data_IF_699004790216
#
_entry.id   IF_699004790216
#
_cell.length_a   1.000
_cell.length_b   1.000
_cell.length_c   1.000
_cell.angle_alpha   90.00
_cell.angle_beta   90.00
_cell.angle_gamma   90.00
#
_symmetry.space_group_name_H-M   'P 1'
#
loop_
_entity.id
_entity.type
_entity.pdbx_description
1 polymer ?
#
# COMPACT_ATOMS: atom_id res chain seq x y z
N UNK A 1 -55.92 -40.31 10.77
CA UNK A 1 -55.21 -38.92 9.49
C UNK A 1 -54.07 -38.25 10.07
N UNK A 2 -53.24 -38.89 10.08
CA UNK A 2 -51.92 -37.69 10.38
C UNK A 2 -51.82 -37.01 9.31
N UNK A 3 -51.42 -35.66 10.11
CA UNK A 3 -51.39 -33.92 9.25
C UNK A 3 -49.77 -34.26 9.51
N UNK A 4 -48.98 -34.30 8.38
CA UNK A 4 -47.50 -34.46 8.24
C UNK A 4 -47.39 -32.41 8.26
N UNK A 5 -46.34 -31.99 8.72
CA UNK A 5 -46.25 -30.57 8.77
C UNK A 5 -45.05 -30.73 7.85
N UNK A 6 -45.12 -29.68 7.02
CA UNK A 6 -43.71 -29.42 5.73
C UNK A 6 -43.24 -28.29 6.72
N UNK A 7 -41.68 -28.52 7.16
CA UNK A 7 -41.20 -27.31 7.14
C UNK A 7 -40.28 -26.46 6.36
N UNK A 8 -40.60 -25.16 5.94
CA UNK A 8 -40.06 -24.51 4.78
C UNK A 8 -39.04 -24.34 5.85
N UNK A 9 -37.99 -24.73 5.69
CA UNK A 9 -36.59 -23.96 5.71
C UNK A 9 -35.92 -22.85 4.96
N UNK A 10 -36.24 -21.51 5.60
CA UNK A 10 -35.74 -20.63 3.92
C UNK A 10 -34.41 -20.49 4.57
N UNK A 11 -32.99 -20.99 4.03
CA UNK A 11 -31.74 -20.50 3.87
C UNK A 11 -31.33 -19.29 3.28
N UNK A 12 -31.57 -18.10 4.20
CA UNK A 12 -30.94 -16.86 3.53
C UNK A 12 -29.36 -17.18 3.50
N UNK A 13 -28.89 -17.66 2.47
CA UNK A 13 -27.57 -17.33 2.27
C UNK A 13 -27.00 -15.51 2.03
N UNK A 14 -26.94 -15.16 2.92
CA UNK A 14 -25.65 -13.64 2.92
C UNK A 14 -24.98 -13.57 2.55
N UNK A 15 -24.86 -13.09 0.72
CA UNK A 15 -24.27 -13.07 0.12
C UNK A 15 -23.91 -11.67 0.97
N UNK A 16 -22.50 -11.39 0.90
CA UNK A 16 -21.64 -10.39 1.35
C UNK A 16 -20.56 -9.99 0.38
N UNK A 17 -21.41 -8.44 0.08
CA UNK A 17 -20.41 -8.32 -0.70
C UNK A 17 -18.75 -7.92 -0.78
N UNK A 18 -18.09 -7.88 -1.62
CA UNK A 18 -16.49 -7.86 -1.90
C UNK A 18 -16.66 -6.02 -2.21
N UNK A 19 -15.39 -5.63 -1.46
CA UNK A 19 -15.17 -4.12 -1.52
C UNK A 19 -13.67 -4.07 -2.77
N UNK A 20 -14.40 -3.49 -3.91
CA UNK A 20 -13.37 -3.36 -4.88
C UNK A 20 -12.77 -1.84 -4.72
N UNK A 21 -11.71 -1.16 -4.49
CA UNK A 21 -11.11 -0.07 -4.89
C UNK A 21 -10.12 0.57 -6.22
N UNK A 22 -10.35 0.89 -6.90
CA UNK A 22 -8.91 1.94 -7.38
C UNK A 22 -8.07 2.49 -6.42
N UNK A 23 -6.89 2.12 -6.92
CA UNK A 23 -5.75 2.70 -5.91
C UNK A 23 -5.06 3.75 -7.07
N UNK A 24 -4.89 3.40 -8.10
CA UNK A 24 -4.06 4.15 -9.46
C UNK A 24 -4.82 3.46 -10.75
N UNK A 25 -4.52 5.08 -11.67
CA UNK A 25 -4.63 4.97 -12.90
C UNK A 25 -3.85 5.37 -13.50
N UNK A 26 -2.92 5.02 -14.33
CA UNK A 26 -1.60 5.07 -14.93
C UNK A 26 -2.13 5.42 -16.59
N UNK A 27 -1.97 7.10 -16.95
CA UNK A 27 -2.29 7.43 -18.30
C UNK A 27 -1.05 7.74 -18.97
N UNK A 28 0.36 6.82 -18.54
CA UNK A 28 1.32 7.38 -18.99
C UNK A 28 1.73 6.91 -20.50
N UNK A 29 0.43 6.41 -21.26
CA UNK A 29 0.68 5.48 -22.69
C UNK A 29 -0.93 5.61 -23.05
N UNK A 30 -1.51 6.92 -23.16
CA UNK A 30 -3.03 7.31 -23.34
C UNK A 30 -2.67 7.91 -24.43
N UNK A 31 -1.49 8.61 -24.40
CA UNK A 31 -1.25 10.16 -26.32
C UNK A 31 -0.40 8.88 -26.71
N UNK A 32 0.30 7.80 -26.61
CA UNK A 32 0.85 6.92 -27.40
C UNK A 32 0.05 6.08 -27.94
N UNK A 33 -0.76 5.08 -27.65
CA UNK A 33 -1.01 4.31 -27.72
C UNK A 33 -2.55 4.04 -27.23
N UNK A 34 -3.48 4.55 -27.10
CA UNK A 34 -4.83 4.79 -25.95
C UNK A 34 -5.00 3.62 -25.10
N UNK A 35 -3.68 3.67 -24.37
CA UNK A 35 -4.17 2.19 -23.18
C UNK A 35 -3.97 3.19 -21.91
N UNK A 36 -4.34 2.62 -21.05
CA UNK A 36 -4.15 3.13 -20.03
C UNK A 36 -3.99 2.16 -18.74
N UNK A 37 -3.77 1.98 -17.61
CA UNK A 37 -3.32 1.13 -16.84
C UNK A 37 -3.96 1.02 -15.05
N UNK A 38 -4.87 0.31 -14.79
CA UNK A 38 -5.80 0.07 -13.72
C UNK A 38 -5.29 -0.84 -12.49
N UNK A 39 -5.10 0.38 -11.78
CA UNK A 39 -4.86 -0.84 -10.23
C UNK A 39 -6.01 -0.92 -9.46
N UNK A 40 -6.31 -1.99 -8.98
CA UNK A 40 -7.32 -2.48 -8.34
C UNK A 40 -6.97 -3.31 -6.98
N UNK A 41 -7.45 -3.14 -5.96
CA UNK A 41 -7.59 -3.78 -4.25
C UNK A 41 -8.89 -4.69 -4.48
N UNK A 42 -9.35 -5.66 -4.35
CA UNK A 42 -10.44 -6.52 -3.89
C UNK A 42 -10.30 -7.24 -2.34
N UNK A 43 -11.12 -6.96 -1.87
CA UNK A 43 -10.86 -7.28 -0.21
C UNK A 43 -12.08 -7.27 0.12
N UNK A 44 -12.24 -8.67 0.80
CA UNK A 44 -13.46 -9.29 1.76
C UNK A 44 -14.09 -8.21 3.08
N UNK A 45 -14.54 -8.23 3.49
CA UNK A 45 -15.53 -7.93 4.58
C UNK A 45 -14.83 -7.56 5.73
N UNK A 46 -13.49 -8.43 6.00
CA UNK A 46 -12.77 -8.28 7.02
C UNK A 46 -11.29 -7.32 6.54
N UNK A 47 -11.41 -7.42 5.59
CA UNK A 47 -10.27 -6.13 4.86
C UNK A 47 -9.16 -7.30 4.10
N UNK A 48 -9.48 -8.75 4.30
CA UNK A 48 -8.40 -9.38 3.88
C UNK A 48 -8.29 -9.34 1.89
N UNK A 49 -7.30 -9.74 1.46
CA UNK A 49 -7.42 -9.76 -0.01
C UNK A 49 -7.70 -11.06 -0.67
N UNK A 50 -8.87 -10.67 -1.55
CA UNK A 50 -9.53 -11.94 -2.17
C UNK A 50 -8.54 -12.78 -3.14
N UNK A 51 -8.17 -13.83 -3.26
CA UNK A 51 -7.23 -14.54 -3.57
C UNK A 51 -7.42 -15.12 -5.39
N UNK A 52 -6.62 -15.33 -5.99
CA UNK A 52 -7.65 -16.16 -7.02
C UNK A 52 -8.38 -15.43 -8.06
N UNK A 53 -8.50 -14.42 -8.09
CA UNK A 53 -9.70 -13.81 -8.49
C UNK A 53 -8.98 -13.53 -10.00
N UNK A 54 -9.54 -14.04 -11.07
CA UNK A 54 -9.25 -14.01 -12.63
C UNK A 54 -9.81 -12.97 -13.30
N UNK A 55 -9.15 -12.83 -14.78
CA UNK A 55 -10.07 -11.65 -15.70
C UNK A 55 -11.43 -11.94 -15.79
N UNK A 56 -12.12 -13.09 -15.90
CA UNK A 56 -13.23 -13.54 -16.42
C UNK A 56 -14.24 -12.90 -14.90
N UNK A 57 -13.47 -12.51 -14.21
CA UNK A 57 -14.51 -11.93 -12.59
C UNK A 57 -14.67 -10.24 -12.73
N UNK A 58 -14.09 -9.67 -14.02
CA UNK A 58 -13.65 -8.21 -14.27
C UNK A 58 -14.67 -7.67 -15.56
N UNK A 59 -15.59 -6.69 -15.12
CA UNK A 59 -15.80 -6.06 -17.00
C UNK A 59 -15.59 -4.63 -16.22
N UNK A 60 -14.97 -3.97 -17.15
CA UNK A 60 -14.23 -2.38 -17.53
C UNK A 60 -15.46 -1.73 -18.38
N UNK A 61 -16.02 -0.30 -17.84
CA UNK A 61 -16.87 0.60 -18.13
C UNK A 61 -16.38 2.07 -17.87
N UNK A 62 -16.48 2.43 -19.19
CA UNK A 62 -16.45 3.97 -20.03
C UNK A 62 -17.52 4.24 -19.99
N UNK A 63 -18.35 5.40 -19.24
CA UNK A 63 -19.29 5.98 -19.61
C UNK A 63 -20.40 4.99 -20.14
N UNK A 64 -20.90 3.91 -19.15
CA UNK A 64 -21.63 2.80 -19.73
C UNK A 64 -21.61 2.28 -20.81
N UNK A 65 -19.79 1.85 -21.65
CA UNK A 65 -19.63 1.42 -22.95
C UNK A 65 -18.70 0.36 -22.16
N UNK A 66 -19.22 -0.80 -22.42
CA UNK A 66 -18.00 -1.59 -21.95
C UNK A 66 -16.48 -1.76 -23.05
N UNK A 67 -15.54 -1.61 -21.79
CA UNK A 67 -14.46 -2.15 -22.55
C UNK A 67 -13.23 -2.53 -22.43
N UNK A 68 -12.95 -3.11 -23.41
CA UNK A 68 -12.24 -4.36 -23.41
C UNK A 68 -10.57 -4.40 -22.55
N UNK A 69 -10.79 -5.44 -21.45
CA UNK A 69 -9.29 -6.24 -20.73
C UNK A 69 -8.64 -6.12 -21.68
N UNK A 70 -7.29 -5.72 -22.11
CA UNK A 70 -6.16 -5.86 -22.98
C UNK A 70 -5.13 -7.03 -22.29
N UNK A 71 -4.75 -6.52 -20.78
CA UNK A 71 -4.20 -7.58 -20.23
C UNK A 71 -4.47 -7.89 -19.02
N UNK A 72 -4.08 -8.75 -18.16
CA UNK A 72 -4.29 -8.99 -16.76
C UNK A 72 -3.26 -9.73 -15.69
N UNK A 73 -2.58 -8.62 -15.07
CA UNK A 73 -2.04 -8.94 -13.86
C UNK A 73 -1.86 -9.05 -12.51
N UNK A 74 -1.80 -9.93 -11.85
CA UNK A 74 -1.75 -10.26 -10.04
C UNK A 74 -0.67 -10.03 -9.59
N UNK A 75 -0.66 -9.11 -8.29
CA UNK A 75 0.23 -9.35 -8.21
C UNK A 75 1.26 -8.14 -8.38
N UNK A 76 1.12 -7.19 -9.44
CA UNK A 76 2.04 -6.24 -10.14
C UNK A 76 3.31 -5.42 -8.95
N UNK A 77 2.55 -5.38 -7.63
CA UNK A 77 3.10 -4.49 -6.87
C UNK A 77 4.21 -5.36 -6.21
N UNK A 78 4.05 -6.90 -6.48
CA UNK A 78 5.15 -8.00 -5.85
C UNK A 78 5.99 -8.07 -6.94
N UNK A 79 6.16 -7.98 -8.36
CA UNK A 79 6.68 -8.22 -9.32
C UNK A 79 7.03 -7.16 -10.16
N UNK A 80 6.87 -6.23 -9.92
CA UNK A 80 7.11 -4.48 -10.17
C UNK A 80 8.23 -3.85 -9.16
N UNK A 81 7.62 -3.81 -8.28
CA UNK A 81 8.26 -4.05 -6.72
C UNK A 81 8.18 -2.22 -6.56
N UNK A 82 8.14 -2.01 -5.35
CA UNK A 82 7.73 -0.61 -4.94
C UNK A 82 9.27 0.45 -4.76
N UNK A 83 9.39 1.57 -5.52
CA UNK A 83 10.08 2.57 -4.92
C UNK A 83 9.54 3.66 -3.84
N UNK A 84 10.42 2.95 -2.81
CA UNK A 84 10.25 3.84 -1.45
C UNK A 84 10.70 5.15 -1.57
N UNK A 85 10.96 6.63 -0.99
CA UNK A 85 11.72 7.67 -0.52
C UNK A 85 11.39 8.21 0.82
N UNK A 86 12.14 8.03 1.78
CA UNK A 86 12.42 8.33 3.10
C UNK A 86 12.68 9.67 3.09
N UNK A 87 11.91 10.69 3.52
CA UNK A 87 13.15 11.90 4.08
C UNK A 87 12.18 12.07 5.40
N UNK A 88 13.32 12.12 5.88
CA UNK A 88 13.82 12.63 7.64
C UNK A 88 14.24 13.93 7.82
N UNK A 89 13.47 14.40 8.23
CA UNK A 89 13.56 15.94 9.39
C UNK A 89 15.15 15.34 9.90
N UNK A 90 16.39 16.68 10.13
CA UNK A 90 17.74 16.38 11.03
C UNK A 90 17.46 18.08 11.60
N UNK A 91 16.37 18.57 12.02
CA UNK A 91 16.55 20.19 12.45
C UNK A 91 16.76 20.08 13.64
N UNK A 92 17.11 21.05 14.60
CA UNK A 92 17.37 20.84 15.79
C UNK A 92 15.76 20.39 16.56
N UNK A 93 14.90 20.25 16.18
CA UNK A 93 13.81 20.28 17.07
C UNK A 93 13.39 19.06 17.14
N UNK A 94 14.41 17.95 16.09
CA UNK A 94 14.29 16.75 15.83
C UNK A 94 15.24 15.97 17.29
N UNK A 95 15.84 16.94 17.90
CA UNK A 95 16.59 16.25 18.70
C UNK A 95 15.74 17.21 20.43
N UNK A 96 14.85 17.66 20.37
CA UNK A 96 13.81 17.41 21.74
C UNK A 96 13.13 16.27 22.23
N UNK A 97 12.70 16.22 22.97
CA UNK A 97 12.04 15.12 23.55
C UNK A 97 10.74 15.18 23.18
N UNK A 98 9.92 14.21 23.68
CA UNK A 98 8.70 13.71 23.16
C UNK A 98 8.03 15.22 23.65
N UNK A 99 7.75 15.95 24.47
CA UNK A 99 7.15 16.96 25.44
C UNK A 99 7.09 18.44 24.83
N UNK A 100 8.96 18.08 23.83
CA UNK A 100 8.70 19.40 22.91
C UNK A 100 9.48 20.71 23.68
N UNK A 101 10.14 20.18 24.50
CA UNK A 101 11.30 20.56 24.86
C UNK A 101 12.92 20.75 24.81
N UNK A 102 13.21 21.69 24.67
CA UNK A 102 15.08 21.74 24.54
C UNK A 102 15.47 20.68 25.85
N UNK A 103 16.31 20.01 25.86
CA UNK A 103 17.16 19.42 26.45
C UNK A 103 17.62 19.96 28.09
N UNK A 104 17.30 18.85 28.95
CA UNK A 104 18.09 18.57 29.99
C UNK A 104 18.97 17.66 30.82
N UNK A 105 18.23 16.30 29.56
CA UNK A 105 18.81 15.05 30.06
C UNK A 105 19.89 14.67 28.75
N UNK A 106 20.24 13.66 29.45
CA UNK A 106 21.68 12.91 28.56
C UNK A 106 21.57 11.49 27.58
N UNK A 107 19.95 11.15 28.09
CA UNK A 107 19.45 10.07 27.32
C UNK A 107 19.15 10.27 25.81
N UNK A 108 19.68 9.82 24.91
CA UNK A 108 19.60 9.72 23.65
C UNK A 108 17.80 8.89 23.26
N UNK A 109 17.33 8.10 23.46
CA UNK A 109 16.11 7.03 23.83
C UNK A 109 15.09 8.20 23.91
N UNK A 110 15.15 9.48 24.36
CA UNK A 110 13.71 9.99 24.70
C UNK A 110 13.90 11.02 23.39
N UNK A 111 14.76 11.19 22.72
CA UNK A 111 15.08 12.08 21.21
C UNK A 111 14.04 11.81 20.20
N UNK A 112 13.06 12.63 19.45
CA UNK A 112 12.77 12.30 18.14
C UNK A 112 12.89 11.99 17.13
N UNK A 113 14.53 11.99 16.92
CA UNK A 113 15.36 11.69 15.54
C UNK A 113 15.38 10.24 16.38
N UNK A 114 15.86 9.66 17.72
CA UNK A 114 15.51 8.23 17.81
C UNK A 114 14.34 7.49 17.43
N UNK A 115 13.37 7.61 17.59
CA UNK A 115 11.77 6.99 17.04
C UNK A 115 12.13 7.38 15.71
N UNK A 116 12.15 8.19 15.25
CA UNK A 116 12.37 8.26 13.37
C UNK A 116 13.43 7.02 12.80
N UNK A 117 14.54 6.78 13.80
CA UNK A 117 15.83 5.89 13.05
C UNK A 117 14.82 4.21 13.65
N UNK A 118 13.90 4.22 14.64
CA UNK A 118 13.49 2.96 14.66
C UNK A 118 12.67 2.96 13.77
N UNK A 119 11.41 3.73 13.72
CA UNK A 119 10.46 3.39 13.03
C UNK A 119 11.32 3.30 10.99
N UNK A 120 11.98 4.00 10.69
CA UNK A 120 12.61 3.34 9.22
C UNK A 120 13.20 2.44 9.52
N UNK A 121 14.13 1.70 10.58
CA UNK A 121 14.60 0.61 11.17
C UNK A 121 13.86 -0.16 10.72
N UNK A 122 12.44 -0.26 11.37
CA UNK A 122 11.22 -1.07 11.24
C UNK A 122 11.04 -1.39 9.65
N UNK A 123 10.34 -0.49 8.92
CA UNK A 123 9.99 -0.60 8.08
C UNK A 123 11.39 -1.09 6.74
N UNK A 124 12.36 -0.75 7.13
CA UNK A 124 12.96 -1.65 6.05
C UNK A 124 13.46 -3.06 6.29
N UNK A 125 12.87 -3.45 7.68
CA UNK A 125 13.34 -4.98 8.10
C UNK A 125 11.55 -5.65 7.93
N UNK A 126 11.26 -4.73 7.22
CA UNK A 126 9.28 -5.25 7.25
C UNK A 126 8.91 -5.69 5.33
N UNK A 127 10.22 -4.63 4.42
CA UNK A 127 10.21 -4.85 2.74
C UNK A 127 11.08 -5.81 2.75
N UNK A 128 10.13 -7.23 2.42
CA UNK A 128 10.54 -8.97 1.69
C UNK A 128 11.03 -8.44 0.44
N UNK A 129 10.27 -7.72 -0.27
CA UNK A 129 10.03 -8.00 -2.00
C UNK A 129 11.36 -7.46 -2.72
N UNK A 130 12.21 -8.33 -2.93
CA UNK A 130 13.39 -8.51 -3.44
C UNK A 130 13.79 -6.94 -4.77
N UNK A 131 12.31 -6.93 -5.16
CA UNK A 131 12.16 -6.00 -6.24
C UNK A 131 12.16 -4.72 -5.91
N UNK A 132 11.72 -4.50 -4.83
CA UNK A 132 11.61 -2.92 -3.97
C UNK A 132 12.96 -2.25 -3.72
N UNK A 133 12.83 -0.72 -3.57
CA UNK A 133 13.91 0.17 -3.51
C UNK A 133 13.70 0.96 -2.46
N UNK A 134 14.30 1.82 -1.44
CA UNK A 134 14.39 2.54 -0.77
C UNK A 134 15.36 3.38 -1.17
N UNK A 135 14.97 4.48 -1.34
CA UNK A 135 15.84 6.22 -1.17
C UNK A 135 15.55 6.58 0.78
N UNK A 136 16.63 7.24 0.88
CA UNK A 136 16.82 8.19 2.32
C UNK A 136 17.68 9.58 2.29
N UNK A 137 16.70 10.27 2.44
CA UNK A 137 17.21 11.16 2.78
C UNK A 137 16.79 12.14 3.56
N UNK A 138 18.20 12.61 4.45
CA UNK A 138 18.06 13.30 5.50
C UNK A 138 17.87 15.16 5.00
N UNK A 139 16.93 15.77 5.58
CA UNK A 139 17.07 17.25 5.41
C UNK A 139 17.64 18.02 6.67
N UNK A 140 18.05 19.09 6.26
CA UNK A 140 18.41 20.34 7.36
C UNK A 140 17.84 21.88 6.35
N UNK A 141 18.29 22.55 6.77
CA UNK A 141 18.11 23.86 5.89
C UNK A 141 18.87 23.60 4.81
N UNK A 142 19.59 22.76 4.63
CA UNK A 142 20.79 22.54 3.44
C UNK A 142 19.92 20.90 2.92
N UNK A 143 19.30 20.36 2.00
CA UNK A 143 19.30 19.37 1.27
C UNK A 143 20.28 18.41 0.73
N UNK A 144 20.67 17.20 1.57
CA UNK A 144 21.78 16.73 1.23
C UNK A 144 21.13 15.23 1.06
N UNK A 145 21.00 14.60 -0.28
CA UNK A 145 21.21 12.83 -0.26
C UNK A 145 22.01 12.08 0.62
N UNK A 146 21.98 11.20 1.36
CA UNK A 146 22.61 10.56 2.23
C UNK A 146 22.92 9.12 1.58
N UNK A 147 22.08 8.63 0.55
CA UNK A 147 21.90 6.85 0.17
C UNK A 147 21.36 7.62 -1.46
N UNK A 148 21.96 6.84 -2.25
CA UNK A 148 21.11 6.69 -3.81
C UNK A 148 20.33 5.57 -3.77
N UNK A 149 19.13 5.70 -4.25
CA UNK A 149 18.12 4.96 -4.33
C UNK A 149 19.27 3.23 -4.34
N UNK A 150 19.04 2.59 -3.77
CA UNK A 150 19.67 1.11 -3.72
C UNK A 150 18.94 0.33 -3.39
N UNK A 151 19.13 -0.97 -3.60
CA UNK A 151 18.56 -2.15 -2.70
C UNK A 151 19.55 -2.87 -1.65
N UNK A 152 20.61 -2.58 -1.10
CA UNK A 152 21.41 -2.17 -0.30
C UNK A 152 21.06 -2.25 0.70
N UNK A 153 20.69 -3.18 1.76
CA UNK A 153 20.05 -3.63 3.19
C UNK A 153 21.62 -2.72 4.59
N UNK A 154 22.32 -2.49 4.18
CA UNK A 154 23.20 -1.99 5.17
C UNK A 154 23.20 -0.29 5.43
#
# INVERSE_FOLDING_TARGET
MCIATVLLVAVFSAAFPDTVRISQIDNSMLLLNQRVRVYVSVTDQKGDPVPNLTEDRFSLFESEEQRQILSFERGVNINQGIKLLLVVDNSGSMYWDASGRVKNSTDEKIWRITYAKEAVSSLLNEIKNPMDRVGLISFNVKIGSKIRLTNDKG
#
